data_IF_338693383349
#
_entry.id   IF_338693383349
#
_cell.length_a   1.000
_cell.length_b   1.000
_cell.length_c   1.000
_cell.angle_alpha   90.00
_cell.angle_beta   90.00
_cell.angle_gamma   90.00
#
_symmetry.space_group_name_H-M   'P 1'
#
loop_
_entity.id
_entity.type
_entity.pdbx_description
1 polymer ?
#
# COMPACT_ATOMS: atom_id res chain seq x y z
N UNK A 1 -12.99 7.91 28.09
CA UNK A 1 -13.96 8.35 28.41
C UNK A 1 -15.46 7.93 28.87
N UNK A 2 -16.09 8.82 30.27
CA UNK A 2 -16.71 8.40 30.68
C UNK A 2 -17.74 9.80 31.16
N UNK A 3 -19.11 9.27 30.85
CA UNK A 3 -20.11 10.58 30.95
C UNK A 3 -21.06 9.62 31.84
N UNK A 4 -21.45 10.32 33.20
CA UNK A 4 -22.43 9.93 33.82
C UNK A 4 -22.77 11.18 34.82
N UNK A 5 -23.74 11.76 35.33
CA UNK A 5 -25.48 10.86 34.41
C UNK A 5 -25.51 11.60 32.99
N UNK A 6 -26.12 11.14 32.25
CA UNK A 6 -26.91 11.46 31.36
C UNK A 6 -28.50 12.24 31.62
N UNK A 7 -28.46 13.10 31.80
CA UNK A 7 -30.39 13.31 31.34
C UNK A 7 -30.82 13.52 29.94
N UNK A 8 -31.98 12.77 29.57
CA UNK A 8 -32.48 12.95 28.51
C UNK A 8 -33.78 13.24 28.75
N UNK A 9 -34.60 14.32 27.99
CA UNK A 9 -35.50 14.92 28.30
C UNK A 9 -36.63 14.86 26.79
N UNK A 10 -37.48 15.23 26.46
CA UNK A 10 -38.52 15.63 25.66
C UNK A 10 -37.26 17.03 24.37
N UNK A 11 -36.57 17.94 25.37
CA UNK A 11 -35.80 19.08 24.34
C UNK A 11 -34.56 18.49 24.31
N UNK A 12 -34.02 17.24 24.47
CA UNK A 12 -32.67 16.20 24.43
C UNK A 12 -31.99 15.55 25.07
N UNK A 13 -30.61 15.68 25.04
CA UNK A 13 -29.54 14.87 25.88
C UNK A 13 -28.70 15.91 26.76
N UNK A 14 -28.50 15.89 28.06
CA UNK A 14 -27.77 16.84 28.45
C UNK A 14 -26.73 15.65 29.38
N UNK A 15 -25.40 15.92 29.46
CA UNK A 15 -24.60 15.36 29.87
C UNK A 15 -23.78 15.99 31.54
N UNK A 16 -24.69 15.64 32.57
CA UNK A 16 -24.43 16.10 33.87
C UNK A 16 -23.36 16.34 34.36
N UNK A 17 -22.31 15.07 34.46
CA UNK A 17 -20.79 15.52 34.45
C UNK A 17 -20.22 14.32 33.37
N UNK A 18 -18.78 14.57 32.90
CA UNK A 18 -17.90 14.01 31.98
C UNK A 18 -16.30 14.07 32.52
N UNK A 19 -16.10 12.68 32.76
CA UNK A 19 -14.30 12.72 32.45
C UNK A 19 -13.92 11.91 31.83
N UNK A 20 -12.75 12.58 31.15
CA UNK A 20 -11.98 12.58 30.10
C UNK A 20 -10.38 11.99 31.12
N UNK A 21 -9.85 10.54 30.56
CA UNK A 21 -9.00 10.32 31.32
C UNK A 21 -7.84 10.59 29.60
N UNK A 22 -6.89 11.33 30.06
CA UNK A 22 -5.78 11.15 29.25
C UNK A 22 -4.95 10.80 29.41
N UNK A 23 -4.41 9.88 28.30
CA UNK A 23 -2.79 8.70 28.71
C UNK A 23 -2.17 9.30 27.59
N UNK A 24 -0.63 8.88 27.73
CA UNK A 24 -0.22 8.82 26.49
C UNK A 24 -0.58 7.95 25.48
N UNK A 25 -0.76 8.55 24.66
CA UNK A 25 -0.81 7.34 23.20
C UNK A 25 0.37 6.69 23.14
N UNK A 26 -0.26 4.85 23.12
CA UNK A 26 0.27 4.34 22.30
C UNK A 26 0.95 4.68 21.22
N UNK A 27 2.57 4.37 21.22
CA UNK A 27 2.99 4.67 20.23
C UNK A 27 2.57 3.49 18.96
N UNK A 28 2.02 3.93 17.66
CA UNK A 28 1.63 3.05 17.01
C UNK A 28 2.60 3.09 16.21
N UNK A 29 3.46 3.52 15.22
CA UNK A 29 4.12 3.42 14.48
C UNK A 29 5.79 3.47 14.65
N UNK A 30 6.77 2.47 14.33
CA UNK A 30 8.36 2.77 14.33
C UNK A 30 8.30 4.12 14.01
N UNK A 31 9.70 5.12 14.38
CA UNK A 31 10.11 6.23 13.81
C UNK A 31 9.99 7.63 14.68
N UNK A 32 10.32 8.27 14.16
CA UNK A 32 10.76 9.97 14.89
C UNK A 32 9.52 11.11 15.21
N UNK A 33 8.56 10.86 14.20
CA UNK A 33 7.92 12.14 13.61
C UNK A 33 6.84 12.21 14.82
N UNK A 34 6.98 13.66 14.97
CA UNK A 34 5.98 14.34 16.25
C UNK A 34 4.73 15.14 15.77
N UNK A 35 4.91 15.11 14.38
CA UNK A 35 3.63 15.57 13.26
C UNK A 35 2.59 14.69 13.31
N UNK A 36 1.46 15.34 13.66
CA UNK A 36 0.26 14.98 13.25
C UNK A 36 -0.10 14.39 11.52
N UNK A 37 0.65 15.03 10.65
CA UNK A 37 0.87 14.70 9.34
C UNK A 37 2.27 14.15 9.11
N UNK A 38 2.74 13.03 8.54
CA UNK A 38 3.87 12.52 8.17
C UNK A 38 4.48 13.11 7.13
N UNK A 39 5.66 13.53 6.96
CA UNK A 39 6.35 14.44 6.07
C UNK A 39 6.99 13.93 4.84
N UNK A 40 6.93 14.12 3.50
CA UNK A 40 7.48 13.35 2.58
C UNK A 40 8.69 12.34 2.87
N UNK A 41 8.47 11.21 3.25
CA UNK A 41 9.88 9.88 3.51
C UNK A 41 10.85 10.08 2.28
N UNK A 42 11.77 11.12 2.15
CA UNK A 42 12.82 11.28 1.29
C UNK A 42 13.83 10.70 1.34
N UNK A 43 14.21 9.73 2.53
CA UNK A 43 15.04 8.77 3.02
C UNK A 43 14.68 7.43 1.90
N UNK A 44 13.51 7.19 1.48
CA UNK A 44 13.27 5.94 0.55
C UNK A 44 13.51 6.63 -0.81
N UNK A 45 13.98 7.59 -1.11
CA UNK A 45 14.08 7.20 -2.68
C UNK A 45 15.55 6.98 -2.87
N UNK A 46 16.02 6.67 -4.26
CA UNK A 46 16.92 5.78 -4.51
C UNK A 46 16.85 4.97 -5.83
N UNK A 47 17.61 4.06 -6.01
CA UNK A 47 17.59 3.22 -7.79
C UNK A 47 17.64 2.05 -6.98
N UNK A 48 16.77 1.28 -7.57
CA UNK A 48 16.67 -0.25 -8.35
C UNK A 48 17.63 -0.95 -9.14
N UNK A 49 18.41 -2.16 -9.02
CA UNK A 49 18.94 -2.83 -9.67
C UNK A 49 18.11 -3.46 -10.20
N UNK A 50 17.81 -4.07 -11.68
CA UNK A 50 16.92 -5.06 -12.23
C UNK A 50 18.05 -6.28 -12.46
N UNK A 51 17.45 -7.30 -12.68
CA UNK A 51 18.37 -8.51 -13.30
C UNK A 51 18.91 -8.64 -14.48
N UNK A 52 18.49 -7.84 -14.97
CA UNK A 52 19.17 -7.41 -16.81
C UNK A 52 20.65 -6.55 -16.42
N UNK A 53 20.53 -5.78 -15.01
CA UNK A 53 21.26 -4.48 -15.18
C UNK A 53 20.69 -3.17 -15.51
N UNK A 54 19.47 -3.10 -16.04
CA UNK A 54 18.71 -1.67 -16.28
C UNK A 54 18.70 -0.87 -14.77
N UNK A 55 18.61 0.33 -14.42
CA UNK A 55 18.54 1.11 -13.25
C UNK A 55 17.54 1.50 -13.35
N UNK A 56 16.70 1.66 -12.60
CA UNK A 56 15.22 2.60 -12.37
C UNK A 56 15.47 3.50 -11.10
N UNK A 57 14.87 4.62 -11.25
CA UNK A 57 14.78 5.63 -9.96
C UNK A 57 13.63 5.21 -9.25
N UNK A 58 13.32 5.30 -8.31
CA UNK A 58 12.19 4.85 -6.85
C UNK A 58 12.10 5.74 -6.22
N UNK A 59 11.08 6.44 -5.94
CA UNK A 59 10.75 7.38 -4.87
C UNK A 59 9.39 7.32 -4.19
N UNK A 60 8.97 7.42 -2.90
CA UNK A 60 7.70 7.86 -2.32
C UNK A 60 7.16 8.75 -3.60
N UNK A 61 5.53 7.93 -3.73
CA UNK A 61 4.56 8.40 -4.89
C UNK A 61 4.79 10.25 -4.05
N UNK A 62 3.70 11.04 -4.82
CA UNK A 62 3.85 12.91 -4.24
C UNK A 62 2.56 12.73 -4.83
N UNK A 63 1.32 13.71 -4.22
CA UNK A 63 0.19 13.94 -4.86
C UNK A 63 0.55 14.41 -6.34
N UNK A 64 1.27 15.16 -6.44
CA UNK A 64 1.52 15.63 -7.78
C UNK A 64 2.03 15.00 -9.49
N UNK A 65 1.85 13.47 -8.81
CA UNK A 65 2.19 12.54 -9.48
C UNK A 65 0.62 12.13 -10.34
N UNK A 66 -0.27 12.71 -10.14
CA UNK A 66 -1.12 12.30 -10.31
C UNK A 66 -1.62 11.97 -12.15
N UNK A 67 -0.92 13.30 -13.01
CA UNK A 67 -1.37 13.06 -14.15
C UNK A 67 -0.21 11.59 -14.89
N UNK A 68 1.05 11.90 -13.97
CA UNK A 68 1.92 10.45 -14.57
C UNK A 68 1.03 9.41 -14.30
N UNK A 69 0.46 9.21 -13.30
CA UNK A 69 -0.69 7.84 -12.84
C UNK A 69 -1.62 7.83 -13.93
N UNK A 70 -2.04 8.68 -14.53
CA UNK A 70 -3.36 8.64 -15.73
C UNK A 70 -2.56 8.35 -16.68
N UNK A 71 -1.29 8.65 -17.54
CA UNK A 71 -1.00 8.47 -18.40
C UNK A 71 -0.07 6.66 -18.31
N UNK A 72 0.26 6.35 -16.99
CA UNK A 72 0.59 5.26 -16.36
C UNK A 72 -0.36 3.72 -17.08
N UNK A 73 -1.55 4.41 -16.24
CA UNK A 73 -2.72 3.50 -16.31
C UNK A 73 -3.37 3.36 -18.32
N UNK A 74 -2.70 4.53 -18.93
CA UNK A 74 -3.37 3.71 -20.73
C UNK A 74 -2.05 3.11 -21.13
N UNK A 75 -0.99 2.63 -20.12
CA UNK A 75 0.27 2.32 -20.42
C UNK A 75 -0.82 0.64 -20.05
N UNK A 76 -1.05 0.42 -19.37
CA UNK A 76 -1.20 -1.09 -18.36
C UNK A 76 -2.70 -2.10 -19.33
N UNK A 77 -1.99 -2.76 -19.47
CA UNK A 77 -3.17 -3.41 -20.55
C UNK A 77 -4.54 -3.90 -19.38
N UNK A 78 -5.75 -4.11 -20.22
CA UNK A 78 -7.07 -4.34 -19.73
C UNK A 78 -6.68 -5.61 -18.21
N UNK A 79 -6.32 -6.39 -19.15
CA UNK A 79 -5.92 -7.98 -18.29
C UNK A 79 -5.14 -7.50 -17.18
N UNK A 80 -4.28 -6.42 -17.03
CA UNK A 80 -3.38 -6.37 -15.76
C UNK A 80 -3.94 -5.65 -14.81
N UNK A 81 -5.06 -4.59 -15.50
CA UNK A 81 -5.82 -3.79 -14.51
C UNK A 81 -6.88 -4.72 -14.03
N UNK A 82 -7.25 -5.54 -14.79
CA UNK A 82 -8.43 -6.54 -14.56
C UNK A 82 -7.96 -7.64 -13.18
N UNK A 83 -6.26 -8.04 -13.39
CA UNK A 83 -5.71 -8.58 -12.07
C UNK A 83 -5.38 -8.24 -11.24
N UNK A 84 -5.45 -6.87 -11.19
CA UNK A 84 -5.00 -5.95 -9.93
C UNK A 84 -6.34 -5.49 -9.19
N UNK A 85 -7.47 -5.05 -10.36
CA UNK A 85 -8.60 -4.92 -9.15
C UNK A 85 -10.23 -5.67 -9.18
N UNK A 86 -9.86 -6.61 -9.40
CA UNK A 86 -10.93 -7.80 -9.69
C UNK A 86 -11.70 -7.50 -11.07
N UNK A 87 -12.13 -6.77 -11.45
CA UNK A 87 -13.02 -6.57 -12.39
C UNK A 87 -12.72 -5.50 -13.76
N UNK A 88 -13.11 -5.71 -14.57
CA UNK A 88 -12.93 -5.03 -15.94
C UNK A 88 -12.59 -3.63 -15.73
N UNK A 89 -11.60 -2.65 -15.51
CA UNK A 89 -12.22 -1.52 -15.56
C UNK A 89 -11.61 -0.81 -16.78
N UNK A 90 -12.69 0.26 -17.84
CA UNK A 90 -12.53 0.90 -18.45
C UNK A 90 -11.98 2.13 -18.24
N UNK A 91 -12.37 3.06 -17.30
CA UNK A 91 -12.02 4.32 -17.18
C UNK A 91 -11.38 4.80 -15.83
N UNK A 92 -10.46 5.51 -15.06
CA UNK A 92 -10.58 5.93 -14.23
C UNK A 92 -10.75 7.31 -13.77
N UNK A 93 -11.71 7.52 -13.00
CA UNK A 93 -11.90 9.05 -12.65
C UNK A 93 -10.80 9.90 -11.74
N UNK A 94 -11.01 10.97 -12.19
CA UNK A 94 -9.68 11.77 -11.64
C UNK A 94 -10.06 11.81 -9.83
N UNK A 95 -10.85 11.78 -9.36
CA UNK A 95 -11.55 11.20 -7.91
C UNK A 95 -10.87 9.84 -7.21
N UNK A 96 -10.67 8.95 -8.30
CA UNK A 96 -9.99 7.90 -8.21
C UNK A 96 -8.52 7.91 -8.33
N UNK A 97 -7.65 8.23 -9.18
CA UNK A 97 -6.40 8.89 -8.81
C UNK A 97 -5.71 9.65 -8.01
N UNK A 98 -6.21 10.61 -7.87
CA UNK A 98 -6.47 11.47 -6.53
C UNK A 98 -6.22 10.19 -5.20
N UNK A 99 -7.13 9.53 -4.83
CA UNK A 99 -7.22 8.83 -3.66
C UNK A 99 -5.77 8.08 -3.97
N UNK A 100 -5.26 7.26 -4.78
CA UNK A 100 -4.03 6.68 -5.43
C UNK A 100 -2.94 7.69 -4.79
N UNK A 101 -2.83 8.90 -5.24
CA UNK A 101 -1.69 9.87 -4.96
C UNK A 101 -1.97 10.57 -3.70
N UNK A 102 -2.50 11.06 -2.75
CA UNK A 102 -2.86 11.93 -1.38
C UNK A 102 -3.06 11.28 -0.41
N UNK A 103 -2.29 10.54 -0.55
CA UNK A 103 -1.35 9.86 0.56
C UNK A 103 -1.28 10.19 1.96
N UNK A 104 -1.68 9.56 3.18
CA UNK A 104 -1.20 9.63 4.53
C UNK A 104 -0.23 8.46 4.53
N UNK A 105 1.37 9.33 4.84
CA UNK A 105 2.27 8.49 4.66
C UNK A 105 2.09 7.83 6.82
N UNK A 106 1.37 8.38 7.26
CA UNK A 106 1.25 7.25 8.72
C UNK A 106 0.43 6.00 8.13
N UNK A 107 0.01 6.07 7.31
CA UNK A 107 -1.59 4.83 7.31
C UNK A 107 -1.20 4.22 5.98
N UNK A 108 -0.28 4.67 4.72
CA UNK A 108 -0.05 4.49 3.56
C UNK A 108 1.00 5.14 2.86
N UNK A 109 1.52 4.26 2.05
CA UNK A 109 2.91 4.44 1.19
C UNK A 109 2.49 3.73 0.09
N UNK A 110 3.14 4.63 -0.86
CA UNK A 110 3.04 4.00 -2.19
C UNK A 110 4.64 4.65 -2.71
N UNK A 111 5.42 3.37 -3.62
CA UNK A 111 6.40 3.90 -4.38
C UNK A 111 5.96 3.41 -5.58
N UNK A 112 6.62 5.03 -6.39
CA UNK A 112 6.84 4.54 -8.06
C UNK A 112 8.23 4.51 -8.81
N UNK A 113 8.03 3.84 -9.50
CA UNK A 113 9.37 3.23 -10.26
C UNK A 113 9.39 4.31 -11.22
N UNK A 114 10.44 4.80 -11.83
CA UNK A 114 10.43 6.22 -13.06
C UNK A 114 11.44 5.32 -13.96
N UNK A 115 11.36 5.97 -15.11
CA UNK A 115 12.14 5.89 -16.15
C UNK A 115 13.66 6.78 -15.56
N UNK A 116 14.36 6.19 -15.79
CA UNK A 116 15.53 7.41 -15.60
C UNK A 116 15.83 8.17 -16.90
N UNK A 117 15.66 8.37 -17.88
CA UNK A 117 15.90 8.45 -19.35
C UNK A 117 14.25 10.06 -19.18
N UNK A 118 13.05 8.81 -19.06
CA UNK A 118 11.92 9.81 -20.14
C UNK A 118 11.00 10.26 -18.53
N UNK A 119 11.48 10.36 -17.26
CA UNK A 119 11.13 10.05 -16.12
C UNK A 119 9.44 9.64 -15.56
N UNK A 120 9.38 8.79 -16.64
CA UNK A 120 7.86 8.42 -16.46
C UNK A 120 7.86 7.02 -15.54
N UNK A 121 6.40 6.57 -15.29
CA UNK A 121 6.33 5.64 -13.80
C UNK A 121 6.25 3.76 -15.07
N UNK A 122 7.45 3.64 -14.19
CA UNK A 122 6.90 2.17 -14.96
C UNK A 122 6.30 0.95 -14.20
N UNK A 123 6.26 2.12 -13.11
CA UNK A 123 5.49 0.73 -11.99
C UNK A 123 5.11 1.14 -10.92
N UNK A 124 4.05 0.78 -9.82
CA UNK A 124 3.72 1.55 -8.51
C UNK A 124 3.43 -0.17 -7.67
N UNK A 125 3.82 0.01 -6.63
CA UNK A 125 3.76 -0.66 -4.97
C UNK A 125 3.31 -0.10 -4.01
N UNK A 126 2.38 -0.64 -3.18
CA UNK A 126 1.77 0.34 -1.94
C UNK A 126 1.44 -0.62 -1.34
N UNK A 127 1.59 0.12 -0.10
CA UNK A 127 0.62 -0.49 0.64
C UNK A 127 -0.08 0.38 2.00
N UNK A 128 -1.10 -0.82 2.57
CA UNK A 128 -2.38 0.65 3.62
C UNK A 128 -2.34 -0.36 5.23
N UNK A 129 -2.09 -0.19 5.96
CA UNK A 129 -1.93 -0.34 7.47
C UNK A 129 -3.80 -0.56 7.72
N UNK A 130 -4.02 -1.36 8.37
CA UNK A 130 -5.03 -1.74 9.29
C UNK A 130 -4.73 -0.58 10.53
N UNK A 131 -6.11 -0.09 11.14
CA UNK A 131 -6.73 0.69 12.00
C UNK A 131 -5.21 0.33 13.55
N UNK A 132 -4.96 -1.05 13.44
CA UNK A 132 -4.05 -1.15 14.63
C UNK A 132 -2.50 -1.12 14.49
N UNK A 133 -2.06 -0.98 13.04
CA UNK A 133 -0.92 -1.08 12.35
C UNK A 133 0.14 -1.92 12.76
N UNK A 134 -1.20 -3.28 12.58
CA UNK A 134 -0.10 -4.71 12.64
C UNK A 134 0.03 -5.06 11.55
N UNK A 135 -1.30 -4.97 10.76
CA UNK A 135 -1.09 -5.81 9.30
C UNK A 135 -1.20 -4.73 8.14
N UNK A 136 -0.42 -5.13 7.02
CA UNK A 136 -0.74 -3.70 5.88
C UNK A 136 -1.09 -4.74 4.40
N UNK A 137 -2.19 -4.14 3.33
CA UNK A 137 -2.60 -5.28 2.27
C UNK A 137 -1.67 -3.94 1.71
N UNK A 138 -1.12 -5.24 1.00
CA UNK A 138 -0.24 -4.68 -0.02
C UNK A 138 -0.77 -4.53 -1.32
N UNK A 139 -0.07 -3.44 -2.41
CA UNK A 139 -0.93 -3.97 -3.64
C UNK A 139 0.31 -3.74 -4.99
N UNK A 140 0.47 -4.12 -6.42
CA UNK A 140 1.30 -3.45 -7.03
C UNK A 140 0.95 -3.35 -8.63
N UNK A 141 1.36 -3.02 -9.48
CA UNK A 141 0.91 -2.85 -10.59
C UNK A 141 1.85 -2.17 -11.42
N UNK A 142 2.10 -2.84 -12.55
CA UNK A 142 3.32 -2.92 -13.33
C UNK A 142 2.95 -2.24 -15.21
N UNK A 143 4.08 -1.76 -15.73
CA UNK A 143 3.65 -1.23 -17.63
C UNK A 143 3.71 -3.37 -17.81
N UNK A 144 3.30 -3.37 -18.46
CA UNK A 144 3.04 -4.58 -19.15
C UNK A 144 4.06 -4.98 -20.13
N UNK A 145 4.96 -3.85 -20.33
CA UNK A 145 6.10 -4.59 -21.31
C UNK A 145 7.39 -4.68 -20.20
N UNK A 146 7.32 -4.21 -19.04
CA UNK A 146 8.73 -4.82 -18.06
C UNK A 146 8.10 -5.77 -17.55
N UNK A 147 7.38 -6.73 -17.84
CA UNK A 147 6.74 -8.04 -16.98
C UNK A 147 8.30 -9.01 -17.28
N UNK A 148 8.72 -9.65 -16.72
CA UNK A 148 9.72 -10.77 -16.96
C UNK A 148 11.49 -9.85 -16.33
N UNK A 149 11.29 -8.43 -16.38
CA UNK A 149 12.78 -8.02 -15.94
C UNK A 149 12.73 -8.21 -14.29
N UNK A 150 12.12 -8.48 -13.48
CA UNK A 150 12.66 -8.64 -12.51
C UNK A 150 12.07 -7.06 -11.67
N UNK A 151 11.37 -6.20 -11.89
CA UNK A 151 11.33 -4.84 -11.54
C UNK A 151 10.13 -5.14 -10.59
N UNK A 152 9.16 -5.80 -10.57
CA UNK A 152 8.15 -6.16 -9.38
C UNK A 152 8.67 -6.99 -8.42
N UNK A 153 9.66 -7.92 -8.34
CA UNK A 153 10.56 -8.44 -7.18
C UNK A 153 11.26 -7.06 -6.34
N UNK A 154 11.72 -6.44 -7.07
CA UNK A 154 12.61 -5.44 -7.05
C UNK A 154 11.63 -4.61 -5.95
N UNK A 155 10.37 -4.04 -6.33
CA UNK A 155 9.70 -3.33 -5.89
C UNK A 155 8.91 -3.83 -4.60
N UNK A 156 8.47 -5.58 -4.98
CA UNK A 156 8.05 -5.99 -3.63
C UNK A 156 9.37 -6.10 -2.43
N UNK A 157 10.04 -6.01 -2.86
CA UNK A 157 11.61 -6.04 -1.87
C UNK A 157 11.60 -4.84 -1.05
N UNK A 158 11.21 -3.70 -2.02
CA UNK A 158 11.50 -2.59 -1.61
C UNK A 158 10.42 -1.84 -0.04
N UNK A 159 9.03 -2.73 -0.89
CA UNK A 159 8.11 -2.34 0.38
C UNK A 159 7.95 -3.43 1.26
N UNK A 160 8.68 -4.15 1.18
CA UNK A 160 8.92 -5.47 2.37
C UNK A 160 9.77 -4.97 3.61
N UNK A 161 10.92 -4.17 3.29
CA UNK A 161 11.83 -3.64 3.63
C UNK A 161 11.38 -2.17 4.49
N UNK A 162 10.49 -1.09 3.65
CA UNK A 162 9.97 -0.45 4.38
C UNK A 162 8.75 -0.74 5.17
N UNK A 163 7.86 -1.54 5.04
CA UNK A 163 6.79 -2.47 5.97
C UNK A 163 7.81 -2.94 7.20
N UNK A 164 9.00 -3.69 7.33
CA UNK A 164 9.81 -4.07 8.51
C UNK A 164 10.14 -2.49 9.09
N UNK A 165 10.74 -1.66 8.46
CA UNK A 165 11.00 -0.83 9.26
C UNK A 165 10.07 -0.01 9.99
N UNK A 166 8.82 0.34 9.68
CA UNK A 166 7.55 0.83 10.04
C UNK A 166 7.16 -0.15 11.18
N UNK A 167 7.53 -1.38 11.63
CA UNK A 167 7.10 -2.12 12.57
C UNK A 167 6.31 -2.72 12.09
N UNK A 168 5.34 -3.37 11.02
CA UNK A 168 4.38 -3.57 10.36
C UNK A 168 4.87 -5.34 10.85
N UNK A 169 3.69 -6.06 11.46
CA UNK A 169 4.19 -7.38 11.55
C UNK A 169 3.94 -8.75 10.60
N UNK A 170 3.00 -8.23 9.54
CA UNK A 170 2.14 -8.68 8.38
C UNK A 170 2.28 -8.12 7.06
N UNK A 171 2.51 -8.47 6.26
CA UNK A 171 1.89 -7.73 4.78
C UNK A 171 0.93 -8.44 3.94
N UNK A 172 -0.14 -8.40 3.60
CA UNK A 172 -1.09 -9.23 3.28
C UNK A 172 -1.48 -8.69 1.97
N UNK A 173 -2.09 -9.73 0.72
CA UNK A 173 -2.53 -9.15 -0.50
C UNK A 173 -3.69 -10.25 -0.69
N UNK A 174 -4.49 -10.02 -1.74
CA UNK A 174 -5.13 -11.18 -2.22
C UNK A 174 -5.04 -11.25 -4.05
N UNK A 175 -5.04 -12.46 -4.23
CA UNK A 175 -4.53 -12.50 -5.61
C UNK A 175 -5.21 -13.21 -6.77
N UNK A 176 -6.12 -12.89 -7.48
CA UNK A 176 -6.70 -14.17 -8.46
C UNK A 176 -5.59 -15.13 -8.61
N UNK A 177 -6.31 -16.39 -8.84
CA UNK A 177 -5.72 -17.52 -9.33
C UNK A 177 -5.02 -18.02 -10.46
N UNK A 178 -5.79 -16.97 -11.53
CA UNK A 178 -5.22 -16.75 -12.85
C UNK A 178 -4.15 -15.76 -13.22
N UNK A 179 -3.54 -15.35 -11.76
CA UNK A 179 -2.24 -14.70 -11.60
C UNK A 179 -1.14 -15.48 -10.92
N UNK A 180 -0.40 -16.21 -11.98
CA UNK A 180 0.92 -17.05 -11.53
C UNK A 180 1.62 -16.51 -11.61
N UNK A 181 1.57 -15.66 -12.33
CA UNK A 181 3.21 -14.48 -12.13
C UNK A 181 3.06 -13.88 -10.64
N UNK A 182 1.91 -13.45 -10.16
CA UNK A 182 1.88 -12.58 -8.81
C UNK A 182 2.28 -14.02 -8.15
N UNK A 183 1.68 -14.48 -8.03
CA UNK A 183 1.20 -16.40 -6.98
C UNK A 183 3.05 -16.71 -6.75
N UNK A 184 3.57 -16.74 -7.85
CA UNK A 184 5.09 -17.25 -8.23
C UNK A 184 6.12 -16.08 -7.57
N UNK A 185 5.78 -15.04 -7.73
CA UNK A 185 6.33 -13.62 -6.73
C UNK A 185 6.07 -13.83 -5.15
N UNK A 186 4.61 -14.26 -4.89
CA UNK A 186 4.63 -13.85 -3.45
C UNK A 186 5.27 -15.23 -2.88
N UNK A 187 5.37 -16.24 -3.31
CA UNK A 187 5.88 -18.24 -2.83
C UNK A 187 7.60 -17.61 -2.70
N UNK A 188 8.11 -17.08 -3.91
CA UNK A 188 9.73 -16.44 -4.18
C UNK A 188 10.10 -15.90 -2.78
N UNK A 189 9.03 -14.54 -2.28
CA UNK A 189 9.74 -13.42 -1.27
C UNK A 189 9.10 -14.07 -0.09
N UNK A 190 8.34 -15.16 0.32
CA UNK A 190 8.03 -15.98 1.54
C UNK A 190 6.81 -16.17 1.89
N UNK A 191 5.71 -15.41 1.22
CA UNK A 191 4.41 -15.51 1.53
C UNK A 191 3.84 -16.93 1.77
N UNK A 192 3.08 -17.27 2.56
CA UNK A 192 2.19 -17.64 2.48
C UNK A 192 0.84 -17.69 1.92
N UNK A 193 0.61 -18.78 1.20
CA UNK A 193 -0.74 -18.76 0.31
C UNK A 193 -2.39 -19.79 0.43
N UNK A 194 -3.26 -19.23 0.60
CA UNK A 194 -4.58 -19.60 1.19
C UNK A 194 -5.54 -19.54 0.54
N UNK A 195 -6.54 -20.55 -0.35
CA UNK A 195 -7.64 -20.19 -1.07
C UNK A 195 -8.52 -19.66 0.06
N UNK A 196 -9.24 -18.47 -0.83
CA UNK A 196 -10.39 -17.70 0.15
C UNK A 196 -11.49 -18.97 0.24
N UNK A 197 -12.21 -18.50 1.63
CA UNK A 197 -13.46 -19.55 1.65
C UNK A 197 -14.09 -19.51 0.72
N UNK A 198 -14.73 -18.01 0.37
CA UNK A 198 -15.83 -17.81 0.11
C UNK A 198 -15.92 -17.37 -1.69
N UNK A 199 -14.63 -17.07 -1.88
CA UNK A 199 -14.58 -17.20 -3.63
C UNK A 199 -12.92 -18.12 -4.07
N UNK A 200 -13.42 -18.80 -4.56
CA UNK A 200 -12.25 -20.08 -4.81
C UNK A 200 -10.99 -19.56 -6.15
N UNK A 201 -11.84 -18.09 -6.66
CA UNK A 201 -10.61 -17.43 -7.53
C UNK A 201 -9.79 -16.66 -6.71
N UNK A 202 -10.39 -16.43 -5.79
CA UNK A 202 -8.75 -15.36 -5.27
C UNK A 202 -8.52 -16.56 -4.41
N UNK A 203 -6.93 -15.86 -3.82
CA UNK A 203 -5.90 -16.56 -2.54
C UNK A 203 -5.30 -15.49 -2.37
N UNK A 204 -5.59 -15.89 -0.75
CA UNK A 204 -4.57 -14.98 0.47
C UNK A 204 -3.73 -15.42 0.43
N UNK A 205 -2.60 -14.29 0.00
CA UNK A 205 -1.54 -14.59 0.41
C UNK A 205 -1.07 -13.77 1.34
N UNK A 206 -0.20 -14.38 2.28
CA UNK A 206 0.70 -13.47 3.78
C UNK A 206 1.79 -13.59 4.00
N UNK A 207 2.67 -12.60 4.30
CA UNK A 207 4.02 -12.95 4.56
C UNK A 207 3.88 -11.86 6.10
N UNK A 208 4.59 -13.08 6.67
CA UNK A 208 4.78 -12.55 8.21
C UNK A 208 6.08 -11.96 8.41
N UNK A 209 6.63 -10.58 8.76
CA UNK A 209 7.40 -9.50 9.23
C UNK A 209 8.25 -9.54 9.90
N UNK A 210 7.52 -10.29 11.39
CA UNK A 210 8.27 -10.73 12.42
C UNK A 210 8.95 -11.43 12.16
N UNK A 211 9.26 -12.71 11.56
CA UNK A 211 10.40 -13.67 11.04
C UNK A 211 11.57 -12.73 10.11
N UNK A 212 13.02 -13.67 11.00
CA UNK A 212 14.10 -13.23 9.91
C UNK A 212 14.25 -13.51 8.97
N UNK A 213 14.64 -12.57 7.78
CA UNK A 213 14.93 -13.25 6.53
C UNK A 213 16.16 -13.87 6.55
#
# INVERSE_FOLDING_TARGET
>A
LDINPLLADETGVLALDARVAVRKPARLFAGQTRLAVRPYPSQWEGQLSLRDGFRVAVRPMRPEDEPMVEAFFKRVTIEDLRLRFFHAVKQFSHSFIARLTQLDYARAMAFVALDPQTGEILGAVQLHSDSLYQTAEYAILLQSDLKGKGLGWALMQLLIRYARSEGLKRLSGEVLIENTTMLSMCHELGFTATKEPTDHRVVNVVLDLSLPV
#
